data_IF_764651679844
#
_entry.id   IF_764651679844
#
_cell.length_a   1.000
_cell.length_b   1.000
_cell.length_c   1.000
_cell.angle_alpha   90.00
_cell.angle_beta   90.00
_cell.angle_gamma   90.00
#
_symmetry.space_group_name_H-M   'P 1'
#
loop_
_entity.id
_entity.type
_entity.pdbx_description
1 polymer ?
#
# COMPACT_ATOMS: atom_id res chain seq x y z
N UNK A 1 -4.23 -4.74 -11.47
CA UNK A 1 -4.92 -4.89 -9.60
C UNK A 1 -3.94 -5.38 -9.05
N UNK A 2 -3.20 -5.39 -7.49
CA UNK A 2 -2.46 -5.84 -6.22
C UNK A 2 -3.51 -6.58 -5.45
N UNK A 3 -3.51 -7.70 -4.55
CA UNK A 3 -4.21 -8.72 -4.08
C UNK A 3 -3.11 -8.76 -2.77
N UNK A 4 -3.26 -7.96 -1.77
CA UNK A 4 -2.68 -8.29 -0.27
C UNK A 4 -4.03 -9.26 0.37
N UNK A 5 -3.11 -10.56 0.72
CA UNK A 5 -3.73 -11.68 1.64
C UNK A 5 -2.96 -11.37 2.75
N UNK A 6 -4.15 -11.34 3.72
CA UNK A 6 -3.64 -11.36 4.95
C UNK A 6 -4.49 -11.88 6.11
N UNK A 7 -3.41 -12.77 7.09
CA UNK A 7 -4.14 -13.45 7.59
C UNK A 7 -4.41 -12.90 9.08
N UNK A 8 -5.54 -13.00 9.61
CA UNK A 8 -6.64 -11.87 10.77
C UNK A 8 -5.73 -12.96 12.10
N UNK A 9 -5.12 -13.40 12.65
CA UNK A 9 -4.97 -14.49 13.55
C UNK A 9 -4.72 -13.92 14.87
N UNK A 10 -4.30 -12.29 15.23
CA UNK A 10 -4.59 -11.67 16.34
C UNK A 10 -4.74 -10.67 15.97
N UNK A 11 -5.96 -9.88 17.15
CA UNK A 11 -6.80 -8.28 17.36
C UNK A 11 -5.96 -7.63 16.85
N UNK A 12 -4.43 -7.31 17.13
CA UNK A 12 -3.49 -6.37 16.62
C UNK A 12 -3.46 -6.28 15.46
N UNK A 13 -3.38 -7.58 14.85
CA UNK A 13 -3.24 -7.59 13.01
C UNK A 13 -4.48 -6.99 12.15
N UNK A 14 -5.88 -7.40 12.92
CA UNK A 14 -6.97 -6.91 12.59
C UNK A 14 -7.26 -5.75 12.75
N UNK A 15 -6.78 -4.72 13.95
CA UNK A 15 -7.01 -3.25 13.81
C UNK A 15 -5.94 -2.82 13.13
N UNK A 16 -4.71 -2.88 12.60
CA UNK A 16 -3.88 -2.54 11.72
C UNK A 16 -4.39 -2.58 10.61
N UNK A 17 -5.02 -3.93 10.07
CA UNK A 17 -5.56 -4.22 8.63
C UNK A 17 -6.57 -3.17 8.79
N UNK A 18 -7.85 -3.02 9.43
CA UNK A 18 -8.85 -1.98 9.77
C UNK A 18 -8.61 -0.82 9.04
N UNK A 19 -7.57 -0.29 9.90
CA UNK A 19 -6.55 0.99 9.51
C UNK A 19 -6.10 1.15 8.86
N UNK A 20 -5.38 0.28 7.83
CA UNK A 20 -5.30 0.89 6.68
C UNK A 20 -6.18 0.87 5.54
N UNK A 21 -7.03 0.10 5.79
CA UNK A 21 -8.35 0.23 4.73
C UNK A 21 -9.23 1.63 4.97
N UNK A 22 -8.98 1.68 6.13
CA UNK A 22 -9.73 3.10 6.46
C UNK A 22 -9.07 4.49 5.78
N UNK A 23 -7.88 4.37 6.53
CA UNK A 23 -6.94 5.45 5.57
C UNK A 23 -6.67 5.60 4.09
N UNK A 24 -6.92 4.14 3.60
CA UNK A 24 -7.05 4.32 1.75
C UNK A 24 -8.59 4.85 1.18
N UNK A 25 -9.60 4.25 2.00
CA UNK A 25 -11.13 4.73 2.01
C UNK A 25 -11.25 6.14 2.00
N UNK A 26 -10.86 6.90 2.68
CA UNK A 26 -11.31 8.19 3.27
C UNK A 26 -10.07 9.18 2.39
N UNK A 27 -8.85 8.66 1.79
CA UNK A 27 -7.98 9.64 1.35
C UNK A 27 -7.64 8.89 -0.17
N UNK A 28 -8.43 9.50 -0.96
CA UNK A 28 -8.36 10.08 -2.43
C UNK A 28 -7.02 10.65 -2.86
N UNK A 29 -6.28 10.45 -2.76
CA UNK A 29 -5.34 11.49 -3.37
C UNK A 29 -4.21 10.68 -4.49
N UNK A 30 -3.61 11.10 -5.31
CA UNK A 30 -2.72 10.55 -6.21
C UNK A 30 -1.59 10.41 -6.01
N UNK A 31 -1.12 10.57 -4.92
CA UNK A 31 0.40 10.10 -3.78
C UNK A 31 -0.31 8.79 -3.05
N UNK A 32 -1.42 8.25 -3.04
CA UNK A 32 -2.10 7.16 -1.70
C UNK A 32 -2.38 6.52 -2.74
N UNK A 33 -2.44 4.84 -2.39
CA UNK A 33 -2.67 3.90 -3.10
C UNK A 33 -3.97 3.90 -3.28
N UNK A 34 -4.92 3.53 -4.38
CA UNK A 34 -5.57 3.68 -4.16
C UNK A 34 -6.45 2.34 -3.89
N UNK A 35 -7.61 2.41 -2.81
CA UNK A 35 -8.17 1.10 -1.98
C UNK A 35 -9.35 0.71 -3.27
N UNK A 36 -9.79 -0.70 -4.15
CA UNK A 36 -10.61 -0.82 -4.58
C UNK A 36 -11.97 -1.40 -3.95
N UNK A 37 -11.62 -2.35 -3.85
CA UNK A 37 -12.22 -3.72 -3.12
C UNK A 37 -12.07 -4.56 -1.79
N UNK A 38 -12.38 -5.44 -0.76
CA UNK A 38 -11.94 -6.63 0.30
C UNK A 38 -13.12 -7.46 0.00
N UNK A 39 -12.27 -8.42 0.40
CA UNK A 39 -12.99 -9.52 0.76
C UNK A 39 -12.59 -10.62 1.70
N UNK A 40 -13.47 -11.76 2.20
CA UNK A 40 -13.11 -12.44 3.19
C UNK A 40 -13.25 -13.94 2.47
N UNK A 41 -12.07 -14.12 2.11
CA UNK A 41 -12.16 -16.02 1.51
C UNK A 41 -11.32 -16.84 2.50
N UNK A 42 -11.61 -18.10 2.89
CA UNK A 42 -11.09 -19.28 3.69
C UNK A 42 -9.75 -18.34 4.90
N UNK A 43 -11.22 -17.63 5.63
CA UNK A 43 -10.38 -16.96 6.70
C UNK A 43 -8.90 -16.16 6.36
N UNK A 44 -9.05 -15.53 5.41
CA UNK A 44 -8.34 -14.70 4.59
C UNK A 44 -8.65 -13.67 4.15
N UNK A 45 -8.24 -12.49 4.56
CA UNK A 45 -8.65 -11.10 4.10
C UNK A 45 -7.80 -11.01 3.11
N UNK A 46 -8.76 -10.81 2.18
CA UNK A 46 -7.94 -10.21 0.21
C UNK A 46 -8.15 -8.52 0.56
N UNK A 47 -7.48 -7.74 0.32
CA UNK A 47 -6.91 -6.33 0.01
C UNK A 47 -6.81 -6.11 -1.91
N UNK A 48 -8.35 -5.92 -2.10
CA UNK A 48 -7.67 -5.26 -3.93
C UNK A 48 -7.65 -4.17 -4.00
N UNK A 49 -6.38 -3.71 -4.51
CA UNK A 49 -5.55 -2.12 -4.91
C UNK A 49 -4.84 -1.97 -5.87
N UNK A 50 -4.84 -0.87 -6.76
CA UNK A 50 -4.37 -0.54 -7.72
C UNK A 50 -3.09 -1.46 -7.69
N UNK A 51 -2.50 -1.16 -8.98
CA UNK A 51 -0.91 -2.03 -8.76
C UNK A 51 -0.54 -1.00 -9.74
N UNK A 52 1.02 -0.89 -8.24
CA UNK A 52 2.18 0.09 -8.88
C UNK A 52 2.76 -0.66 -9.72
N UNK A 53 3.19 -0.55 -10.73
CA UNK A 53 4.34 -1.35 -11.42
C UNK A 53 5.86 -1.26 -11.94
N UNK A 54 5.79 0.35 -10.96
CA UNK A 54 7.04 1.04 -10.85
C UNK A 54 8.28 -0.08 -9.75
N UNK A 55 7.02 -0.91 -8.29
CA UNK A 55 8.18 -1.49 -7.70
C UNK A 55 8.34 -0.57 -6.67
N UNK A 56 9.13 -0.69 -5.63
CA UNK A 56 9.39 0.21 -4.10
C UNK A 56 10.68 1.02 -4.75
N UNK A 57 9.98 2.38 -3.87
CA UNK A 57 11.45 3.05 -3.83
C UNK A 57 12.73 2.25 -3.04
N UNK A 58 12.55 1.13 -1.98
CA UNK A 58 13.51 0.81 -1.21
C UNK A 58 14.15 0.14 -2.69
N UNK A 59 13.40 -0.81 -2.93
CA UNK A 59 14.79 -1.41 -4.64
C UNK A 59 15.48 -0.64 -5.28
N UNK A 60 15.12 0.89 -5.49
CA UNK A 60 15.92 2.15 -5.79
C UNK A 60 16.63 2.77 -5.59
N UNK A 61 16.92 3.04 -4.10
CA UNK A 61 17.74 3.45 -2.98
C UNK A 61 18.92 2.17 -3.28
N UNK A 62 18.42 1.11 -2.92
CA UNK A 62 19.61 0.13 -2.88
C UNK A 62 20.63 -0.49 -3.90
N UNK A 63 19.95 0.47 -5.02
CA UNK A 63 20.85 0.17 -6.30
C UNK A 63 21.65 0.83 -7.07
N UNK A 64 20.99 2.70 -6.80
CA UNK A 64 21.25 3.80 -7.00
C UNK A 64 21.27 5.01 -6.29
N UNK A 65 22.39 5.82 -6.13
CA UNK A 65 22.09 7.24 -5.52
C UNK A 65 20.77 7.86 -6.37
N UNK A 66 19.73 8.51 -5.54
CA UNK A 66 18.76 9.65 -5.81
C UNK A 66 19.60 10.92 -6.57
N UNK A 67 19.61 11.55 -6.67
CA UNK A 67 19.93 13.41 -7.39
C UNK A 67 19.14 13.78 -5.97
N UNK A 68 19.36 15.28 -5.52
CA UNK A 68 18.22 15.88 -4.65
C UNK A 68 17.38 15.98 -5.84
N UNK A 69 17.04 16.39 -6.80
CA UNK A 69 16.00 16.52 -7.84
C UNK A 69 15.03 15.41 -7.66
N UNK A 70 15.63 14.16 -7.75
CA UNK A 70 14.51 13.42 -7.74
C UNK A 70 14.17 13.11 -6.03
N UNK A 71 14.93 13.21 -5.17
CA UNK A 71 14.67 13.06 -3.91
C UNK A 71 13.51 14.48 -3.62
N UNK A 72 14.17 15.29 -4.20
CA UNK A 72 12.66 16.44 -3.74
C UNK A 72 11.49 16.07 -4.58
N UNK A 73 11.22 15.22 -5.56
CA UNK A 73 10.10 15.02 -6.66
C UNK A 73 9.44 13.71 -5.46
N UNK A 74 10.52 13.26 -4.82
CA UNK A 74 9.59 12.32 -4.13
C UNK A 74 9.05 12.85 -2.53
N UNK A 75 9.58 14.17 -2.54
CA UNK A 75 8.93 14.47 -0.72
C UNK A 75 7.91 15.37 -1.20
N UNK A 76 7.60 16.14 -2.40
CA UNK A 76 6.75 17.59 -2.84
C UNK A 76 5.39 16.70 -2.54
N UNK A 77 5.59 15.25 -2.85
CA UNK A 77 3.72 14.06 -3.64
C UNK A 77 3.55 14.54 -2.43
#
# INVERSE_FOLDING_TARGET
VAIKKINLHSLRKMQVTVNEVMVMKRNRSPCVVNYLDSYLVDKQFWLVMEYMDGGTLSNVISRTFLSEDEMAAVSQQ
#
